data_IF_379483206049
#
_entry.id   IF_379483206049
#
_cell.length_a   1.000
_cell.length_b   1.000
_cell.length_c   1.000
_cell.angle_alpha   90.00
_cell.angle_beta   90.00
_cell.angle_gamma   90.00
#
_symmetry.space_group_name_H-M   'P 1'
#
loop_
_entity.id
_entity.type
_entity.pdbx_description
1 polymer ?
#
# COMPACT_ATOMS: atom_id res chain seq x y z
N UNK A 1 28.29 -12.49 5.18
CA UNK A 1 26.59 -12.93 5.68
C UNK A 1 25.96 -13.20 4.24
N UNK A 2 25.09 -13.59 4.34
CA UNK A 2 24.08 -13.69 3.18
C UNK A 2 23.69 -12.50 3.10
N UNK A 3 22.77 -12.11 2.29
CA UNK A 3 21.91 -11.11 1.82
C UNK A 3 20.52 -11.51 3.14
N UNK A 4 19.91 -10.11 3.20
CA UNK A 4 19.29 -10.35 3.57
C UNK A 4 17.55 -10.55 2.93
N UNK A 5 17.11 -11.80 3.61
CA UNK A 5 15.50 -12.52 2.57
C UNK A 5 14.38 -11.15 1.77
N UNK A 6 14.62 -10.17 2.96
CA UNK A 6 13.71 -9.06 2.90
C UNK A 6 14.84 -7.60 2.17
N UNK A 7 14.73 -7.00 1.24
CA UNK A 7 15.05 -5.94 1.22
C UNK A 7 14.85 -4.86 1.62
N UNK A 8 13.34 -4.42 2.54
CA UNK A 8 12.58 -3.36 2.87
C UNK A 8 12.42 -2.41 1.80
N UNK A 9 12.57 -0.90 1.81
CA UNK A 9 12.43 -0.07 1.11
C UNK A 9 13.83 0.23 0.45
N UNK A 10 13.95 -0.15 -1.34
CA UNK A 10 15.18 0.57 -1.72
C UNK A 10 14.77 1.46 -2.93
N UNK A 11 15.84 1.95 -2.70
CA UNK A 11 15.92 3.63 -3.78
C UNK A 11 17.18 3.77 -4.83
N UNK A 12 16.16 4.12 -6.08
CA UNK A 12 17.19 4.49 -7.22
C UNK A 12 17.05 6.33 -7.10
N UNK A 13 18.30 6.73 -7.34
CA UNK A 13 18.56 8.28 -7.93
C UNK A 13 18.75 8.51 -9.12
N UNK A 14 19.31 7.53 -10.25
CA UNK A 14 19.89 7.13 -11.38
C UNK A 14 18.90 6.46 -12.33
N UNK A 15 17.83 6.66 -12.37
CA UNK A 15 17.09 5.66 -13.41
C UNK A 15 16.97 4.39 -13.12
N UNK A 16 17.01 3.83 -11.95
CA UNK A 16 17.45 2.40 -12.00
C UNK A 16 18.25 1.76 -12.03
N UNK A 17 20.03 2.41 -12.39
CA UNK A 17 20.71 1.55 -12.44
C UNK A 17 21.69 1.37 -11.24
N UNK A 18 21.87 1.90 -10.56
CA UNK A 18 22.02 1.80 -8.79
C UNK A 18 21.18 2.05 -7.83
N UNK A 19 20.99 0.62 -6.73
CA UNK A 19 19.78 0.67 -5.63
C UNK A 19 21.06 1.11 -4.32
N UNK A 20 20.00 1.55 -3.67
CA UNK A 20 20.31 1.69 -1.96
C UNK A 20 19.00 1.29 -1.29
N UNK A 21 19.38 0.58 -0.33
CA UNK A 21 18.90 0.40 0.79
C UNK A 21 18.17 1.57 1.87
N UNK A 22 17.24 1.96 1.62
CA UNK A 22 16.78 3.19 2.40
C UNK A 22 15.91 2.66 3.95
N UNK A 23 15.40 1.54 4.10
CA UNK A 23 14.88 1.44 5.54
C UNK A 23 13.84 -0.04 5.11
N UNK A 24 13.87 -0.57 6.52
CA UNK A 24 13.48 -2.06 6.62
C UNK A 24 13.88 -3.16 6.35
N UNK A 25 14.91 -2.84 6.17
CA UNK A 25 16.01 -3.96 5.39
C UNK A 25 16.39 -4.92 6.39
N UNK A 26 15.61 -6.33 6.22
CA UNK A 26 15.50 -7.73 6.87
C UNK A 26 14.30 -7.77 7.40
N UNK A 27 13.53 -6.53 7.51
CA UNK A 27 12.25 -6.69 8.21
C UNK A 27 11.13 -6.21 7.74
N UNK A 28 10.63 -6.03 6.21
CA UNK A 28 9.83 -6.23 5.62
C UNK A 28 9.44 -6.24 4.54
N UNK A 29 8.55 -7.33 3.99
CA UNK A 29 8.10 -7.89 2.45
C UNK A 29 7.50 -6.75 1.77
N UNK A 30 7.66 -5.71 1.56
CA UNK A 30 6.60 -4.97 1.24
C UNK A 30 6.07 -5.36 -0.63
N UNK A 31 5.03 -5.87 -0.34
CA UNK A 31 4.03 -6.76 -1.53
C UNK A 31 3.67 -5.25 -2.41
N UNK A 32 2.74 -4.18 -1.78
CA UNK A 32 2.41 -3.19 -2.48
C UNK A 32 3.36 -1.87 -1.76
N UNK A 33 3.66 -0.75 -2.31
CA UNK A 33 4.00 0.62 -2.42
C UNK A 33 3.36 1.57 -3.23
N UNK A 34 2.37 2.47 -2.32
CA UNK A 34 1.28 3.21 -2.87
C UNK A 34 1.54 4.54 -2.25
N UNK A 35 1.86 5.75 -3.06
CA UNK A 35 1.61 7.19 -3.06
C UNK A 35 0.64 7.84 -2.83
N UNK A 36 0.48 8.63 -1.76
CA UNK A 36 -0.82 9.46 -1.83
C UNK A 36 0.08 10.92 -1.29
N UNK A 37 -0.05 12.02 -1.81
CA UNK A 37 0.29 13.14 -1.99
C UNK A 37 1.69 13.06 -1.35
N UNK A 38 2.05 13.58 -0.03
CA UNK A 38 3.55 13.28 0.75
C UNK A 38 3.83 12.09 1.36
N UNK A 39 2.20 11.36 1.84
CA UNK A 39 2.68 9.74 2.20
C UNK A 39 2.40 8.80 1.38
N UNK A 40 3.79 8.15 2.11
CA UNK A 40 3.77 6.37 1.33
C UNK A 40 3.80 5.48 2.20
N UNK A 41 2.50 4.73 1.87
CA UNK A 41 1.90 3.41 2.21
C UNK A 41 2.59 2.35 1.72
N UNK A 42 3.08 1.60 2.50
CA UNK A 42 3.74 -0.11 2.19
C UNK A 42 2.46 -1.21 2.68
N UNK A 43 2.16 -2.38 2.06
CA UNK A 43 1.44 -3.61 2.34
C UNK A 43 3.22 -4.54 2.83
N UNK A 44 3.48 -5.06 4.24
CA UNK A 44 4.35 -5.79 4.71
C UNK A 44 3.15 -7.08 4.23
N UNK A 45 4.08 -7.87 3.68
CA UNK A 45 3.23 -9.28 2.74
C UNK A 45 3.24 -10.30 4.41
N UNK A 46 4.72 -10.36 4.94
CA UNK A 46 4.75 -11.40 6.07
C UNK A 46 3.78 -10.65 7.42
N UNK A 47 3.46 -10.06 7.79
CA UNK A 47 2.53 -9.00 8.82
C UNK A 47 0.85 -8.87 8.49
N UNK A 48 1.14 -8.93 7.01
CA UNK A 48 -0.31 -8.46 6.73
C UNK A 48 -0.44 -6.51 7.47
N UNK A 49 0.50 -6.05 7.58
CA UNK A 49 -0.12 -4.48 7.73
C UNK A 49 0.66 -3.61 7.07
N UNK A 50 -0.39 -2.72 7.01
CA UNK A 50 0.01 -1.84 6.47
C UNK A 50 0.49 -0.68 6.87
N UNK A 51 2.08 0.23 6.59
CA UNK A 51 2.67 1.08 7.29
C UNK A 51 2.46 2.73 6.53
N UNK A 52 3.07 3.48 6.93
CA UNK A 52 2.81 4.25 6.48
C UNK A 52 3.93 5.61 6.97
N UNK A 53 4.60 6.23 6.12
CA UNK A 53 5.45 6.73 5.79
C UNK A 53 4.94 8.46 5.87
N UNK A 54 5.65 9.50 6.55
CA UNK A 54 5.29 10.78 5.98
C UNK A 54 6.68 11.27 5.57
N UNK A 55 7.74 10.76 5.55
CA UNK A 55 9.36 11.32 5.64
C UNK A 55 10.17 10.36 4.23
N UNK A 56 9.11 10.00 3.18
CA UNK A 56 9.56 9.37 1.99
C UNK A 56 10.26 7.96 1.76
N UNK A 57 9.20 7.42 2.75
CA UNK A 57 10.02 5.85 3.41
C UNK A 57 11.33 5.83 4.23
N UNK A 58 11.70 6.57 4.58
CA UNK A 58 12.70 6.91 6.01
C UNK A 58 12.38 6.12 7.42
N UNK A 59 11.35 6.49 7.62
CA UNK A 59 11.11 6.24 9.17
C UNK A 59 8.85 5.41 8.38
N UNK A 60 8.60 4.44 9.42
CA UNK A 60 7.52 4.00 9.23
C UNK A 60 6.49 3.86 10.29
N UNK A 61 5.07 4.42 10.54
CA UNK A 61 4.27 3.89 11.36
C UNK A 61 3.59 2.60 10.79
N UNK A 62 3.58 1.73 11.71
CA UNK A 62 2.83 0.68 11.63
C UNK A 62 1.49 0.81 12.06
N UNK A 63 0.18 0.38 10.97
CA UNK A 63 -1.06 0.85 11.17
C UNK A 63 -2.14 -0.38 11.25
N UNK A 64 -3.00 -0.41 10.40
CA UNK A 64 -4.34 -1.55 10.48
C UNK A 64 -3.72 -2.87 9.94
N UNK A 65 -4.08 -4.15 10.65
CA UNK A 65 -3.82 -5.22 10.19
C UNK A 65 -4.82 -5.78 9.52
N UNK A 66 -4.67 -6.01 8.26
CA UNK A 66 -5.97 -6.53 7.21
C UNK A 66 -5.42 -7.26 6.64
N UNK A 67 -6.15 -8.72 5.57
CA UNK A 67 -6.28 -9.61 4.37
C UNK A 67 -6.00 -8.67 3.35
N UNK A 68 -5.21 -7.91 2.95
CA UNK A 68 -5.12 -6.77 1.70
C UNK A 68 -4.61 -7.32 0.89
N UNK A 69 -5.27 -8.14 -0.51
CA UNK A 69 -4.62 -8.43 -1.83
C UNK A 69 -3.66 -7.41 -2.35
N UNK A 70 -4.48 -6.15 -2.52
CA UNK A 70 -3.60 -4.89 -3.19
C UNK A 70 -4.27 -3.74 -2.73
N UNK A 71 -3.32 -2.87 -2.55
CA UNK A 71 -3.52 -1.51 -2.33
C UNK A 71 -3.52 0.01 -2.87
N UNK A 72 -4.95 0.80 -3.00
CA UNK A 72 -4.72 2.18 -4.18
C UNK A 72 -5.05 3.62 -2.71
N UNK A 73 -4.55 4.62 -2.95
CA UNK A 73 -4.63 5.70 -2.31
C UNK A 73 -4.80 6.78 -3.28
N UNK A 74 -5.65 7.81 -2.36
CA UNK A 74 -6.27 9.01 -2.86
C UNK A 74 -5.02 10.18 -3.33
N UNK A 75 -4.43 10.73 -4.29
CA UNK A 75 -3.81 11.96 -4.48
C UNK A 75 -3.61 12.66 -4.06
N UNK A 76 -4.54 13.70 -3.82
CA UNK A 76 -5.06 14.64 -2.97
C UNK A 76 -5.72 14.89 -2.21
N UNK A 77 -6.22 13.15 -1.33
CA UNK A 77 -6.74 13.05 0.07
C UNK A 77 -5.87 11.90 0.81
N UNK A 78 -4.48 12.24 1.36
CA UNK A 78 -3.86 10.80 1.78
C UNK A 78 -3.85 10.58 2.46
N UNK A 79 -5.23 10.53 3.12
CA UNK A 79 -5.89 9.74 4.50
C UNK A 79 -6.92 8.95 4.20
N UNK A 80 -7.20 9.35 2.68
CA UNK A 80 -7.85 7.58 2.04
C UNK A 80 -7.04 6.60 0.78
N UNK A 81 -7.39 5.60 1.92
CA UNK A 81 -6.78 4.57 1.32
C UNK A 81 -7.55 3.18 0.86
N UNK A 82 -7.87 2.18 0.05
CA UNK A 82 -8.86 1.77 -0.35
C UNK A 82 -7.14 -0.08 -0.14
N UNK A 83 -8.22 -0.81 0.14
CA UNK A 83 -7.38 -2.10 -0.04
C UNK A 83 -8.77 -3.18 -0.90
N UNK A 84 -8.24 -3.69 -1.73
CA UNK A 84 -9.11 -5.07 -1.86
C UNK A 84 -8.43 -6.01 -1.12
N UNK A 85 -9.42 -6.83 -0.49
CA UNK A 85 -9.34 -8.02 0.48
C UNK A 85 -9.82 -9.09 -0.15
N UNK A 86 -10.51 -10.02 0.08
CA UNK A 86 -10.92 -11.62 -0.46
C UNK A 86 -12.43 -11.47 -0.03
N UNK A 87 -12.94 -10.93 0.84
CA UNK A 87 -14.44 -10.38 0.93
C UNK A 87 -14.98 -9.10 0.37
N UNK A 88 -14.29 -8.02 -0.32
CA UNK A 88 -14.40 -6.88 -0.93
C UNK A 88 -13.72 -5.59 -0.60
N UNK A 89 -14.29 -4.89 -1.51
CA UNK A 89 -12.83 -3.56 -1.33
C UNK A 89 -13.77 -2.71 0.31
N UNK A 90 -12.33 -2.76 1.00
CA UNK A 90 -12.46 -1.43 2.27
C UNK A 90 -11.77 -0.27 2.34
N UNK A 91 -12.21 0.35 2.62
CA UNK A 91 -11.61 1.80 2.72
C UNK A 91 -11.58 2.37 3.78
N UNK A 92 -10.02 3.21 4.03
CA UNK A 92 -9.91 3.78 5.62
C UNK A 92 -9.92 5.39 4.62
N UNK A 93 -10.49 6.52 6.04
CA UNK A 93 -10.34 7.67 5.30
C UNK A 93 -9.66 8.33 6.76
N UNK A 94 -8.47 7.51 7.61
CA UNK A 94 -7.70 7.91 9.00
C UNK A 94 -6.27 7.65 8.61
N UNK A 95 -6.45 7.57 7.45
CA UNK A 95 -4.99 7.12 7.02
C UNK A 95 -4.53 5.75 7.21
N UNK A 96 -5.18 4.50 6.91
CA UNK A 96 -5.04 3.00 7.01
C UNK A 96 -4.80 2.64 8.44
N UNK A 97 -5.77 3.72 9.48
CA UNK A 97 -5.64 3.20 11.13
C UNK A 97 -6.68 1.97 11.08
N UNK A 98 -7.90 2.82 10.16
CA UNK A 98 -9.10 1.85 10.52
C UNK A 98 -9.12 1.38 9.21
N UNK A 99 -10.01 0.46 8.55
CA UNK A 99 -10.93 0.18 7.47
C UNK A 99 -12.37 -0.36 7.88
N UNK A 100 -13.39 -0.32 6.40
CA UNK A 100 -14.69 -0.39 6.75
C UNK A 100 -14.70 -1.08 5.09
N UNK A 101 -15.35 -1.69 5.10
CA UNK A 101 -16.36 -2.05 3.96
C UNK A 101 -16.66 -1.16 3.66
N UNK A 102 -16.41 -0.72 2.11
CA UNK A 102 -16.79 0.60 1.56
C UNK A 102 -18.15 0.36 0.45
N UNK A 103 -19.16 0.36 1.04
CA UNK A 103 -20.35 0.77 0.26
C UNK A 103 -20.77 1.41 -0.61
N UNK A 104 -19.86 2.11 -1.46
CA UNK A 104 -20.16 2.73 -2.59
C UNK A 104 -19.59 1.78 -4.13
N UNK A 105 -18.28 1.35 -3.13
CA UNK A 105 -17.81 -0.11 -4.71
C UNK A 105 -19.25 -0.89 -4.86
N UNK A 106 -19.46 -0.95 -6.36
CA UNK A 106 -20.56 -2.18 -6.93
C UNK A 106 -19.99 -3.61 -6.31
N UNK A 107 -20.64 -4.42 -6.28
CA UNK A 107 -20.61 -5.48 -5.38
C UNK A 107 -19.80 -6.41 -6.82
N UNK A 108 -19.17 -7.67 -5.88
CA UNK A 108 -18.05 -8.10 -6.37
C UNK A 108 -18.53 -9.05 -7.56
N UNK A 109 -19.94 -9.06 -7.54
CA UNK A 109 -20.97 -9.99 -8.80
C UNK A 109 -21.33 -8.84 -10.03
N UNK A 110 -20.94 -7.82 -10.33
CA UNK A 110 -21.06 -6.52 -11.44
C UNK A 110 -19.50 -6.83 -11.93
N UNK A 111 -18.51 -7.09 -11.27
CA UNK A 111 -16.97 -7.31 -11.96
C UNK A 111 -16.93 -8.59 -13.10
N UNK A 112 -18.11 -9.33 -12.85
CA UNK A 112 -17.42 -10.68 -13.90
C UNK A 112 -17.57 -10.55 -15.23
N UNK A 113 -18.66 -9.42 -15.31
CA UNK A 113 -19.31 -9.46 -17.01
C UNK A 113 -18.87 -8.03 -17.64
N UNK A 114 -18.41 -6.87 -16.55
CA UNK A 114 -17.86 -6.03 -17.62
C UNK A 114 -16.80 -5.44 -16.94
N UNK A 115 -15.77 -5.69 -17.06
CA UNK A 115 -14.45 -3.91 -16.76
C UNK A 115 -14.51 -3.01 -17.25
N UNK A 116 -15.24 -2.13 -16.42
CA UNK A 116 -14.39 -0.50 -17.22
C UNK A 116 -13.36 -0.78 -16.25
N UNK A 117 -12.20 0.18 -17.30
CA UNK A 117 -11.27 0.68 -16.64
C UNK A 117 -11.34 1.61 -15.75
N UNK A 118 -10.83 1.98 -14.72
CA UNK A 118 -10.62 3.02 -13.99
C UNK A 118 -10.23 4.28 -14.46
N UNK A 119 -11.19 5.19 -14.82
CA UNK A 119 -10.31 6.67 -15.27
C UNK A 119 -10.77 7.14 -14.25
N UNK A 120 -9.71 7.40 -13.61
CA UNK A 120 -9.82 8.92 -12.87
C UNK A 120 -8.95 9.72 -13.48
N UNK A 121 -10.29 10.84 -13.38
CA UNK A 121 -9.46 12.26 -13.93
C UNK A 121 -8.55 12.91 -12.75
#
# INVERSE_FOLDING_TARGET
>A
MPDPPHLGLIRSMDAGRTWQTLSAEGEADFHALVQAGDVLYGFDSQSSKLWASTDAGRSWDRRAQLPALDLAAHPATPTTVWAATGTGLERSTDGGRTFRPDTAAPPWSRWRNHAPVCSWV
#
